data_IF_843063981127
#
_entry.id   IF_843063981127
#
_cell.length_a   1.000
_cell.length_b   1.000
_cell.length_c   1.000
_cell.angle_alpha   90.00
_cell.angle_beta   90.00
_cell.angle_gamma   90.00
#
_symmetry.space_group_name_H-M   'P 1'
#
loop_
_entity.id
_entity.type
_entity.pdbx_description
1 polymer ?
#
# COMPACT_ATOMS: atom_id res chain seq x y z
N UNK A 1 0.30 -56.40 48.30
CA UNK A 1 1.76 -56.72 48.95
C UNK A 1 2.65 -56.13 47.29
N UNK A 2 3.28 -55.22 47.49
CA UNK A 2 4.36 -54.56 48.25
C UNK A 2 4.16 -53.06 47.99
N UNK A 3 4.85 -52.53 48.95
CA UNK A 3 5.24 -51.00 49.21
C UNK A 3 5.38 -49.92 48.67
N UNK A 4 4.95 -48.16 48.42
CA UNK A 4 6.15 -47.65 47.71
C UNK A 4 7.40 -46.64 48.83
N UNK A 5 8.19 -46.38 48.02
CA UNK A 5 9.49 -45.69 48.69
C UNK A 5 9.96 -44.30 48.02
N UNK A 6 9.60 -42.92 48.65
CA UNK A 6 10.42 -42.21 48.86
C UNK A 6 10.14 -40.43 47.71
N UNK A 7 9.91 -39.80 48.18
CA UNK A 7 10.05 -38.46 47.77
C UNK A 7 11.34 -38.09 48.33
N UNK A 8 11.79 -37.39 47.68
CA UNK A 8 12.74 -36.09 47.86
C UNK A 8 12.64 -34.65 47.25
N UNK A 9 12.59 -33.50 48.49
CA UNK A 9 12.17 -32.50 47.77
C UNK A 9 13.45 -31.83 47.60
N UNK A 10 13.09 -30.71 46.49
CA UNK A 10 13.88 -29.37 46.83
C UNK A 10 12.68 -28.31 46.37
N UNK A 11 12.76 -27.22 47.14
CA UNK A 11 11.84 -26.09 47.65
C UNK A 11 12.97 -25.62 47.02
N UNK A 12 12.78 -24.28 46.03
CA UNK A 12 13.42 -22.76 45.61
C UNK A 12 12.91 -21.60 46.00
N UNK A 13 13.27 -21.40 47.09
CA UNK A 13 12.66 -19.73 47.69
C UNK A 13 13.62 -18.87 46.97
N UNK A 14 12.25 -18.11 46.23
CA UNK A 14 13.03 -16.67 45.64
C UNK A 14 13.05 -15.57 46.74
N UNK A 15 13.96 -15.26 47.43
CA UNK A 15 13.70 -13.95 48.13
C UNK A 15 13.46 -12.61 47.18
N UNK A 16 12.32 -11.93 47.53
CA UNK A 16 11.79 -11.10 47.34
C UNK A 16 12.94 -9.54 47.98
N UNK A 17 13.59 -8.88 46.87
CA UNK A 17 13.90 -7.59 47.31
C UNK A 17 13.58 -6.75 46.65
N UNK A 18 12.87 -6.03 47.64
CA UNK A 18 12.22 -4.96 47.09
C UNK A 18 13.40 -3.73 47.24
N UNK A 19 13.62 -2.55 46.62
CA UNK A 19 13.41 -0.92 47.14
C UNK A 19 12.94 -0.47 46.02
N UNK A 20 12.04 0.76 46.80
CA UNK A 20 11.28 1.57 45.83
C UNK A 20 11.15 2.98 45.32
N UNK A 21 11.48 3.22 44.07
CA UNK A 21 11.57 4.41 43.38
C UNK A 21 10.33 4.91 43.83
N UNK A 22 10.25 6.02 44.35
CA UNK A 22 8.87 7.01 44.31
C UNK A 22 9.16 7.58 43.36
N UNK A 23 7.97 8.04 42.35
CA UNK A 23 7.73 9.38 41.46
C UNK A 23 6.41 10.15 42.32
N UNK A 24 6.82 10.87 42.47
CA UNK A 24 5.63 11.76 43.14
C UNK A 24 4.35 11.92 42.64
N UNK A 25 3.08 11.87 42.97
CA UNK A 25 2.04 12.58 42.30
C UNK A 25 2.39 14.55 42.80
N UNK A 26 1.96 14.89 40.87
CA UNK A 26 1.56 16.13 40.82
C UNK A 26 0.24 16.08 39.92
N UNK A 27 -0.45 16.86 40.66
CA UNK A 27 -2.49 16.74 40.14
C UNK A 27 -1.85 18.11 39.06
N UNK A 28 -2.75 17.57 37.39
CA UNK A 28 -2.95 18.62 37.21
C UNK A 28 -4.34 18.75 36.54
N UNK A 29 -5.00 19.80 35.89
CA UNK A 29 -6.74 19.59 35.44
C UNK A 29 -6.81 18.51 34.27
N UNK A 30 -8.33 18.07 34.38
CA UNK A 30 -9.03 17.83 32.80
C UNK A 30 -8.88 19.59 32.40
N UNK A 31 -7.83 19.59 31.12
CA UNK A 31 -8.38 20.51 30.25
C UNK A 31 -8.69 19.74 29.34
N UNK A 32 -9.71 20.43 28.42
CA UNK A 32 -10.44 20.05 27.43
C UNK A 32 -9.20 19.66 25.51
N UNK A 33 -8.96 18.54 25.94
CA UNK A 33 -7.57 17.94 24.94
C UNK A 33 -8.44 17.74 23.83
N UNK A 34 -8.29 18.82 22.52
CA UNK A 34 -7.81 18.61 21.33
C UNK A 34 -8.03 17.39 20.54
N UNK A 35 -8.79 17.11 19.65
CA UNK A 35 -8.92 15.39 19.27
C UNK A 35 -7.15 15.16 18.26
N UNK A 36 -6.21 14.35 18.38
CA UNK A 36 -5.48 14.39 17.69
C UNK A 36 -5.43 14.11 16.62
N UNK A 37 -5.33 15.10 15.22
CA UNK A 37 -5.89 14.44 13.95
C UNK A 37 -4.54 13.39 13.25
N UNK A 38 -5.20 12.82 12.63
CA UNK A 38 -4.48 11.67 11.90
C UNK A 38 -3.49 11.03 12.30
N UNK A 39 -3.37 10.07 12.88
CA UNK A 39 -2.19 8.72 13.19
C UNK A 39 -2.58 7.67 11.76
N UNK A 40 -2.05 7.81 10.79
CA UNK A 40 -2.21 6.78 9.77
C UNK A 40 -0.78 6.41 10.26
N UNK A 41 -0.40 5.37 11.45
CA UNK A 41 1.19 4.59 11.87
C UNK A 41 1.60 4.08 10.32
N UNK A 42 2.63 4.24 10.23
CA UNK A 42 3.67 3.56 9.21
C UNK A 42 3.65 2.38 9.29
N UNK A 43 2.60 1.53 9.02
CA UNK A 43 2.80 0.36 8.73
C UNK A 43 3.40 -0.25 7.76
N UNK A 44 4.65 -0.77 7.55
CA UNK A 44 5.38 -1.25 6.62
C UNK A 44 4.19 -2.55 5.62
N UNK A 45 3.96 -2.17 4.81
CA UNK A 45 3.35 -2.93 3.98
C UNK A 45 3.73 -4.57 3.64
N UNK A 46 3.42 -5.86 3.96
CA UNK A 46 4.16 -6.74 3.57
C UNK A 46 4.56 -7.14 2.44
N UNK A 47 5.75 -7.18 1.76
CA UNK A 47 6.09 -7.79 0.36
C UNK A 47 5.23 -8.20 -0.55
N UNK A 48 4.62 -7.72 -1.96
CA UNK A 48 3.58 -8.88 -2.55
C UNK A 48 4.28 -9.94 -3.27
N UNK A 49 4.30 -10.61 -2.70
CA UNK A 49 4.22 -12.09 -4.17
C UNK A 49 3.28 -12.60 -4.71
N UNK A 50 3.86 -12.98 -5.85
CA UNK A 50 2.41 -13.12 -6.85
C UNK A 50 2.37 -14.89 -6.85
N UNK A 51 1.08 -15.21 -6.91
CA UNK A 51 0.98 -16.56 -7.63
C UNK A 51 0.20 -17.00 -8.87
N UNK A 52 0.54 -17.85 -10.31
CA UNK A 52 0.53 -17.50 -11.62
C UNK A 52 -1.10 -18.85 -11.49
N UNK A 53 -1.12 -19.66 -10.59
CA UNK A 53 -1.72 -20.75 -10.29
C UNK A 53 -1.55 -21.74 -11.21
N UNK A 54 -0.25 -21.79 -11.56
CA UNK A 54 0.15 -23.36 -12.42
C UNK A 54 1.48 -23.31 -12.09
N UNK A 55 1.47 -23.40 -10.79
CA UNK A 55 1.99 -23.69 -9.70
C UNK A 55 3.64 -22.80 -9.58
N UNK A 56 3.60 -21.80 -10.16
CA UNK A 56 4.72 -20.78 -9.76
C UNK A 56 4.31 -19.49 -8.93
N UNK A 57 5.71 -19.40 -7.96
CA UNK A 57 5.40 -18.17 -7.13
C UNK A 57 6.18 -16.89 -7.52
N UNK A 58 6.49 -15.67 -7.08
CA UNK A 58 7.13 -14.49 -7.86
C UNK A 58 7.21 -14.00 -6.53
N UNK A 59 8.28 -13.53 -5.78
CA UNK A 59 9.23 -13.05 -5.04
C UNK A 59 9.67 -11.72 -5.63
N UNK A 60 9.32 -10.64 -5.43
CA UNK A 60 10.31 -9.56 -4.86
C UNK A 60 11.69 -9.35 -4.22
N UNK A 61 12.33 -9.65 -4.06
CA UNK A 61 13.67 -9.72 -3.42
C UNK A 61 14.44 -8.20 -3.54
N UNK A 62 14.15 -7.42 -3.06
CA UNK A 62 15.38 -5.94 -3.50
C UNK A 62 14.68 -5.91 -4.61
N UNK A 63 15.60 -5.73 -5.89
CA UNK A 63 15.77 -5.36 -6.71
C UNK A 63 15.51 -6.77 -7.90
N UNK A 64 15.43 -7.69 -6.96
CA UNK A 64 15.43 -9.34 -8.13
C UNK A 64 14.18 -9.39 -7.77
N UNK A 65 13.56 -10.27 -8.57
CA UNK A 65 12.62 -10.67 -8.99
C UNK A 65 12.72 -12.47 -9.03
N UNK A 66 12.61 -13.20 -8.13
CA UNK A 66 12.79 -14.55 -7.86
C UNK A 66 11.18 -15.43 -8.29
N UNK A 67 11.25 -16.40 -9.16
CA UNK A 67 10.42 -16.97 -9.66
C UNK A 67 10.77 -18.55 -8.84
N UNK A 68 9.90 -19.17 -8.46
CA UNK A 68 10.32 -19.97 -7.32
C UNK A 68 8.66 -21.02 -7.49
N UNK A 69 9.02 -22.40 -7.29
CA UNK A 69 8.04 -23.58 -7.49
C UNK A 69 7.38 -23.42 -6.17
N UNK A 70 5.78 -23.52 -6.32
CA UNK A 70 4.83 -23.63 -5.13
C UNK A 70 4.93 -24.96 -4.86
N UNK A 71 5.39 -26.13 -5.32
CA UNK A 71 5.66 -27.51 -4.70
C UNK A 71 6.68 -27.62 -3.96
N UNK A 72 8.03 -27.51 -4.63
CA UNK A 72 9.01 -27.56 -3.74
C UNK A 72 9.98 -26.43 -3.29
N UNK A 73 9.19 -25.08 -3.75
CA UNK A 73 10.05 -23.68 -3.05
C UNK A 73 11.42 -23.63 -4.44
N UNK A 74 11.41 -24.30 -5.00
CA UNK A 74 13.08 -24.46 -5.64
C UNK A 74 12.69 -23.41 -6.70
N UNK A 75 14.18 -22.46 -6.82
CA UNK A 75 14.30 -21.16 -7.78
C UNK A 75 14.22 -21.58 -9.19
N UNK A 76 13.14 -21.63 -9.55
CA UNK A 76 13.01 -21.76 -11.49
C UNK A 76 13.86 -20.75 -12.31
N UNK A 77 14.06 -19.43 -11.89
CA UNK A 77 14.84 -18.48 -12.46
C UNK A 77 14.55 -17.24 -11.59
N UNK A 78 15.46 -16.14 -11.69
CA UNK A 78 15.64 -15.08 -11.39
C UNK A 78 16.16 -13.80 -12.05
N UNK A 79 15.40 -13.03 -12.20
CA UNK A 79 15.62 -11.45 -13.45
C UNK A 79 16.01 -10.10 -12.13
N UNK A 80 17.04 -9.50 -12.95
CA UNK A 80 17.27 -8.68 -12.09
C UNK A 80 16.94 -7.07 -12.68
N UNK A 81 16.20 -5.95 -12.37
CA UNK A 81 15.59 -4.73 -13.01
C UNK A 81 17.24 -3.87 -13.12
N UNK A 82 18.43 -4.37 -13.21
CA UNK A 82 19.43 -3.39 -13.51
C UNK A 82 20.14 -2.77 -12.13
N UNK A 83 21.13 -2.41 -12.17
CA UNK A 83 21.92 -1.80 -11.18
C UNK A 83 21.42 -0.26 -10.53
N UNK A 84 21.61 -0.14 -9.43
CA UNK A 84 21.45 1.76 -8.74
C UNK A 84 22.79 2.60 -9.64
N UNK A 85 21.97 3.40 -9.80
CA UNK A 85 23.78 4.23 -9.76
C UNK A 85 23.88 4.18 -8.37
N UNK A 86 25.65 3.83 -7.86
CA UNK A 86 26.27 3.83 -6.95
C UNK A 86 25.45 5.01 -5.87
N UNK A 87 25.12 6.36 -6.20
CA UNK A 87 24.49 7.49 -5.84
C UNK A 87 23.04 7.08 -4.93
N UNK A 88 22.49 6.54 -5.39
CA UNK A 88 21.02 6.28 -5.20
C UNK A 88 20.70 5.91 -3.68
N UNK A 89 21.74 5.36 -2.59
CA UNK A 89 21.57 4.60 -1.71
C UNK A 89 21.24 5.29 -0.72
N UNK A 90 21.68 7.12 -0.69
CA UNK A 90 21.38 7.99 0.16
C UNK A 90 20.37 8.50 0.18
N UNK A 91 19.06 8.30 -0.67
CA UNK A 91 18.25 8.96 -0.87
C UNK A 91 16.98 8.97 -0.24
N UNK A 92 16.80 7.60 0.77
CA UNK A 92 16.22 7.55 1.85
C UNK A 92 16.10 7.93 3.33
N UNK A 93 15.21 8.56 3.30
CA UNK A 93 15.39 9.85 4.51
C UNK A 93 15.24 8.63 5.91
N UNK A 94 16.15 8.88 6.88
CA UNK A 94 16.53 7.86 8.08
C UNK A 94 14.79 8.27 8.53
N UNK A 95 14.49 6.68 8.80
CA UNK A 95 13.50 6.62 9.83
C UNK A 95 11.79 6.55 8.42
N UNK A 96 12.28 6.71 7.31
CA UNK A 96 11.31 6.30 6.22
C UNK A 96 11.20 5.06 5.56
N UNK A 97 9.92 4.44 5.74
CA UNK A 97 10.23 3.20 4.46
C UNK A 97 10.74 3.49 2.75
N UNK A 98 11.30 2.37 2.81
CA UNK A 98 12.10 2.44 1.15
C UNK A 98 10.84 1.86 0.20
N UNK A 99 10.62 3.09 -0.78
CA UNK A 99 9.71 1.88 -1.96
C UNK A 99 10.14 0.62 -1.88
N UNK A 100 9.46 -0.42 -2.23
CA UNK A 100 9.18 -1.49 -3.05
C UNK A 100 8.91 -1.58 -4.40
N UNK A 101 9.56 -2.65 -4.41
CA UNK A 101 9.42 -3.15 -5.74
C UNK A 101 8.12 -4.13 -6.51
N UNK A 102 7.23 -3.30 -6.93
CA UNK A 102 5.80 -3.87 -7.36
C UNK A 102 6.10 -4.75 -8.56
N UNK A 103 5.07 -5.69 -8.63
CA UNK A 103 5.26 -6.66 -8.93
C UNK A 103 3.34 -7.27 -9.54
N UNK A 104 3.04 -7.40 -10.90
CA UNK A 104 1.69 -7.91 -11.41
C UNK A 104 1.76 -8.91 -12.44
N UNK A 105 0.79 -9.41 -12.39
CA UNK A 105 0.82 -10.58 -13.74
C UNK A 105 -0.64 -10.51 -14.79
N UNK A 106 0.11 -10.05 -15.84
CA UNK A 106 -0.94 -9.75 -16.99
C UNK A 106 -0.96 -10.88 -18.10
N UNK A 107 -1.76 -10.92 -18.43
CA UNK A 107 -1.19 -12.03 -20.41
C UNK A 107 0.15 -13.07 -20.41
N UNK A 108 0.43 -14.00 -19.40
CA UNK A 108 1.60 -14.35 -19.85
C UNK A 108 2.65 -13.86 -19.06
N UNK A 109 2.35 -12.33 -18.82
CA UNK A 109 3.76 -11.49 -18.56
C UNK A 109 3.67 -11.17 -17.12
N UNK A 110 4.98 -11.13 -16.24
CA UNK A 110 5.46 -10.51 -15.14
C UNK A 110 5.96 -8.80 -15.57
N UNK A 111 5.02 -8.35 -14.96
CA UNK A 111 5.29 -6.81 -15.35
C UNK A 111 5.59 -6.65 -13.59
N UNK A 112 6.66 -5.66 -13.99
CA UNK A 112 7.36 -5.03 -12.52
C UNK A 112 7.86 -3.45 -12.78
N UNK A 113 7.77 -2.77 -11.68
CA UNK A 113 7.87 -1.18 -11.67
C UNK A 113 8.53 -1.08 -10.01
N UNK A 114 10.33 -1.02 -10.00
CA UNK A 114 11.04 -0.41 -9.20
C UNK A 114 11.06 1.08 -9.22
N UNK A 115 10.79 1.61 -7.90
CA UNK A 115 10.03 3.25 -7.83
C UNK A 115 11.40 3.98 -7.73
N UNK A 116 12.35 3.03 -6.77
CA UNK A 116 13.50 3.62 -6.45
C UNK A 116 14.42 4.35 -7.74
N UNK A 117 14.54 3.34 -8.98
CA UNK A 117 14.78 3.43 -9.91
C UNK A 117 14.03 4.11 -11.22
N UNK A 118 12.79 4.00 -10.84
CA UNK A 118 12.35 4.57 -12.32
C UNK A 118 12.17 3.66 -13.13
N UNK A 119 12.34 2.19 -12.79
CA UNK A 119 12.23 1.28 -13.92
C UNK A 119 11.21 0.41 -14.02
N UNK A 120 10.02 0.24 -14.95
CA UNK A 120 9.44 -0.44 -15.73
C UNK A 120 10.11 -1.50 -16.23
N UNK A 121 9.55 -3.23 -16.23
CA UNK A 121 9.87 -4.00 -16.87
C UNK A 121 8.50 -5.12 -17.09
N UNK A 122 8.67 -5.49 -18.59
CA UNK A 122 7.57 -6.96 -18.22
C UNK A 122 8.99 -8.31 -18.59
N UNK A 123 8.38 -9.12 -17.84
CA UNK A 123 9.56 -10.66 -18.33
C UNK A 123 8.36 -11.58 -18.56
N UNK A 124 9.07 -12.68 -19.49
CA UNK A 124 7.78 -13.76 -19.39
C UNK A 124 8.10 -14.78 -18.32
N UNK A 125 6.97 -15.24 -17.81
CA UNK A 125 6.85 -15.87 -16.54
C UNK A 125 7.07 -17.29 -17.05
N UNK A 126 7.11 -18.26 -18.07
CA UNK A 126 8.13 -19.28 -18.38
C UNK A 126 9.46 -19.08 -17.93
N UNK A 127 10.08 -18.43 -18.85
CA UNK A 127 11.48 -18.41 -18.75
C UNK A 127 12.45 -17.31 -18.39
N UNK A 128 11.70 -16.64 -17.74
CA UNK A 128 12.41 -15.51 -16.43
C UNK A 128 12.77 -14.63 -17.65
N UNK A 129 12.80 -14.65 -19.30
CA UNK A 129 13.60 -14.07 -19.74
C UNK A 129 13.04 -11.94 -20.03
N UNK A 130 13.62 -10.97 -20.19
CA UNK A 130 12.87 -9.92 -19.95
C UNK A 130 12.52 -9.60 -21.26
N UNK A 131 11.53 -9.57 -21.77
CA UNK A 131 10.38 -9.07 -22.69
C UNK A 131 10.96 -7.32 -23.42
N UNK A 132 10.43 -6.22 -22.46
CA UNK A 132 10.83 -5.11 -22.74
C UNK A 132 11.36 -4.33 -20.95
N UNK A 133 11.91 -3.37 -21.20
CA UNK A 133 12.71 -2.75 -20.09
C UNK A 133 12.09 -0.96 -20.05
N UNK A 134 12.26 -0.09 -18.97
CA UNK A 134 11.71 1.47 -19.49
C UNK A 134 12.66 1.92 -18.19
N UNK A 135 13.16 2.95 -18.70
CA UNK A 135 13.96 3.64 -17.58
C UNK A 135 12.86 5.00 -18.22
N UNK A 136 12.21 5.29 -16.79
CA UNK A 136 10.74 6.32 -17.06
C UNK A 136 11.50 7.91 -16.51
N UNK A 137 12.52 7.58 -15.45
CA UNK A 137 13.44 8.86 -14.90
C UNK A 137 14.75 9.33 -15.59
N UNK A 138 15.20 9.85 -15.66
CA UNK A 138 16.81 10.07 -15.66
C UNK A 138 17.42 10.08 -14.26
N UNK A 139 18.24 8.93 -13.95
CA UNK A 139 18.56 9.02 -12.37
C UNK A 139 19.34 9.95 -12.05
N UNK A 140 20.49 10.79 -13.47
CA UNK A 140 20.92 12.09 -12.83
C UNK A 140 19.73 13.09 -12.48
N UNK A 141 19.00 13.19 -13.07
CA UNK A 141 17.90 14.55 -13.04
C UNK A 141 17.15 14.46 -11.67
N UNK A 142 17.17 13.57 -10.73
CA UNK A 142 16.63 13.50 -9.53
C UNK A 142 16.98 14.64 -8.44
N UNK A 143 16.05 15.42 -8.25
CA UNK A 143 15.78 16.79 -7.41
C UNK A 143 15.65 16.16 -6.24
N UNK A 144 16.99 16.85 -5.01
CA UNK A 144 16.95 16.61 -3.71
C UNK A 144 15.60 16.83 -3.01
N UNK A 145 14.21 17.32 -3.63
CA UNK A 145 12.88 17.70 -3.39
C UNK A 145 12.39 16.69 -3.51
N UNK A 146 12.69 15.76 -4.26
CA UNK A 146 11.81 14.55 -4.90
C UNK A 146 12.38 13.19 -4.34
N UNK A 147 12.01 12.79 -2.90
CA UNK A 147 12.27 11.98 -2.19
C UNK A 147 10.71 10.83 -2.72
N UNK A 148 11.31 9.65 -3.22
CA UNK A 148 10.56 8.48 -2.74
C UNK A 148 10.81 7.72 -1.58
N UNK A 149 9.32 7.30 -1.55
CA UNK A 149 9.35 6.27 -0.41
C UNK A 149 7.58 5.29 -0.23
N UNK A 150 7.84 4.24 0.07
CA UNK A 150 6.73 3.34 -0.09
C UNK A 150 5.94 4.37 -0.02
N UNK A 151 5.17 5.29 0.52
CA UNK A 151 4.37 5.39 0.36
C UNK A 151 3.71 6.65 -0.49
N UNK A 152 4.96 7.09 -1.29
CA UNK A 152 3.80 8.19 -2.29
C UNK A 152 4.71 7.47 -3.68
N UNK A 153 4.77 5.64 -3.30
CA UNK A 153 5.22 5.27 -4.78
C UNK A 153 4.42 3.76 -5.05
N UNK A 154 3.79 3.70 -6.16
CA UNK A 154 2.93 2.30 -6.36
C UNK A 154 2.99 2.40 -8.24
N UNK A 155 2.49 1.14 -8.65
CA UNK A 155 2.02 0.67 -9.55
C UNK A 155 0.73 -0.30 -9.75
N UNK A 156 -0.06 -0.22 -10.77
CA UNK A 156 -1.97 -1.05 -11.39
C UNK A 156 -1.57 -1.45 -12.51
N UNK A 157 -2.02 -2.56 -12.92
CA UNK A 157 -2.35 -2.93 -13.76
C UNK A 157 -3.96 -3.47 -14.51
N UNK A 158 -4.06 -2.90 -15.44
CA UNK A 158 -5.30 -3.31 -16.52
C UNK A 158 -5.60 -3.07 -17.81
N UNK A 159 -6.27 -3.86 -18.30
CA UNK A 159 -6.78 -3.72 -19.02
C UNK A 159 -5.88 -3.39 -20.88
N UNK A 160 -4.73 -4.16 -20.33
CA UNK A 160 -3.43 -3.86 -20.87
C UNK A 160 -2.83 -2.55 -20.93
N UNK A 161 -2.88 -1.66 -19.76
CA UNK A 161 -2.17 -0.39 -19.19
C UNK A 161 -1.52 -1.16 -18.15
N UNK A 162 -0.13 -0.51 -17.81
CA UNK A 162 0.63 -0.79 -16.61
C UNK A 162 0.59 0.83 -16.44
N UNK A 163 -0.21 1.05 -15.24
CA UNK A 163 0.50 2.94 -14.20
C UNK A 163 1.35 2.51 -13.54
N UNK A 164 2.24 3.59 -13.63
CA UNK A 164 2.92 3.83 -12.20
C UNK A 164 3.45 5.18 -12.20
N UNK A 165 3.80 5.32 -10.82
CA UNK A 165 4.11 6.47 -9.78
C UNK A 165 4.76 6.54 -8.86
N UNK A 166 5.65 7.54 -8.86
CA UNK A 166 6.54 7.73 -8.19
C UNK A 166 7.49 9.21 -8.09
N UNK A 167 9.29 8.80 -8.51
CA UNK A 167 9.65 9.97 -9.61
C UNK A 167 9.32 10.26 -10.37
N UNK A 168 8.78 9.79 -11.42
CA UNK A 168 8.04 9.71 -12.78
C UNK A 168 6.63 9.05 -12.66
N UNK A 169 5.20 9.64 -12.82
CA UNK A 169 4.24 8.84 -13.19
C UNK A 169 3.60 8.70 -14.82
N UNK A 170 3.50 7.54 -15.14
CA UNK A 170 3.31 7.09 -16.79
C UNK A 170 2.08 6.10 -17.11
N UNK A 171 1.77 5.85 -18.09
CA UNK A 171 0.72 5.02 -18.11
C UNK A 171 2.02 4.16 -19.58
N UNK A 172 1.75 2.73 -19.52
CA UNK A 172 2.97 2.16 -20.06
C UNK A 172 1.35 0.75 -20.82
N UNK A 173 2.15 0.75 -22.64
CA UNK A 173 1.36 -0.43 -22.89
C UNK A 173 1.90 -1.37 -22.71
N UNK A 174 1.25 -2.39 -21.74
CA UNK A 174 2.14 -3.96 -21.23
C UNK A 174 2.65 -4.69 -21.75
N UNK A 175 1.95 -4.48 -23.21
CA UNK A 175 2.59 -5.76 -23.83
C UNK A 175 3.73 -5.27 -24.58
N UNK A 176 4.25 -3.74 -24.95
CA UNK A 176 4.90 -3.18 -25.54
C UNK A 176 6.05 -2.71 -25.06
N UNK A 177 5.42 -2.23 -23.49
CA UNK A 177 6.12 -1.14 -22.96
C UNK A 177 6.41 0.08 -23.71
N UNK A 178 5.85 0.79 -24.77
CA UNK A 178 5.19 1.65 -25.36
C UNK A 178 4.66 3.38 -23.64
N UNK A 179 5.35 4.06 -23.84
CA UNK A 179 4.62 5.26 -22.56
C UNK A 179 3.64 5.64 -23.51
N UNK A 180 2.29 5.63 -23.11
CA UNK A 180 0.64 5.62 -23.82
C UNK A 180 0.70 6.94 -22.91
N UNK A 181 1.06 7.76 -21.93
CA UNK A 181 1.13 8.81 -21.40
C UNK A 181 1.90 9.09 -20.35
N UNK A 182 2.22 10.14 -20.03
CA UNK A 182 3.06 10.78 -19.09
C UNK A 182 2.41 11.98 -18.47
N UNK A 183 3.31 11.87 -17.21
CA UNK A 183 2.96 12.80 -16.09
C UNK A 183 3.78 14.08 -16.33
N UNK A 184 4.71 14.57 -17.23
CA UNK A 184 5.56 15.66 -17.28
C UNK A 184 5.13 16.71 -16.39
N UNK A 185 6.05 17.20 -15.69
CA UNK A 185 5.88 18.71 -15.23
C UNK A 185 6.35 19.66 -15.89
N UNK A 186 7.75 18.96 -16.32
CA UNK A 186 8.02 20.59 -17.90
C UNK A 186 7.86 20.54 -18.84
N UNK A 187 6.09 19.72 -19.45
CA UNK A 187 5.36 19.88 -20.47
C UNK A 187 4.20 20.85 -19.88
N UNK A 188 4.34 21.32 -18.86
CA UNK A 188 3.27 21.76 -18.18
C UNK A 188 3.19 23.44 -19.19
N UNK A 189 2.40 23.75 -20.30
CA UNK A 189 2.30 24.94 -20.67
C UNK A 189 2.20 26.27 -19.68
N UNK A 190 2.98 26.58 -19.49
CA UNK A 190 3.15 27.74 -18.51
C UNK A 190 2.19 28.51 -18.94
N UNK A 191 1.04 29.07 -18.37
CA UNK A 191 0.84 30.50 -19.02
C UNK A 191 1.44 31.52 -19.33
N UNK A 192 1.49 32.11 -20.43
CA UNK A 192 2.71 33.00 -21.05
C UNK A 192 2.19 34.88 -20.62
N UNK A 193 1.25 35.08 -19.43
CA UNK A 193 1.02 35.84 -18.29
C UNK A 193 1.73 35.27 -17.21
N UNK A 194 2.90 36.88 -17.43
CA UNK A 194 4.13 37.16 -16.06
C UNK A 194 2.76 38.40 -15.63
N UNK A 195 2.38 38.43 -14.65
CA UNK A 195 1.29 39.13 -13.51
C UNK A 195 2.49 39.72 -13.07
N UNK A 196 2.68 40.89 -13.26
CA UNK A 196 3.61 42.02 -12.76
C UNK A 196 2.35 42.33 -11.86
N UNK A 197 3.20 42.62 -10.38
CA UNK A 197 2.73 43.48 -9.61
C UNK A 197 2.44 45.12 -9.70
N UNK A 198 1.10 45.17 -9.45
CA UNK A 198 0.92 46.67 -9.66
C UNK A 198 2.09 47.99 -9.19
N UNK A 199 2.60 47.80 -8.03
CA UNK A 199 4.17 48.41 -7.78
C UNK A 199 4.76 48.17 -8.49
N UNK A 200 5.23 47.33 -8.79
CA UNK A 200 6.50 46.85 -10.28
C UNK A 200 6.51 47.67 -11.59
N UNK A 201 5.17 47.88 -12.17
CA UNK A 201 5.08 48.47 -12.96
C UNK A 201 5.08 50.35 -12.80
N UNK A 202 4.87 50.18 -11.40
CA UNK A 202 5.38 51.63 -11.47
C UNK A 202 7.07 52.08 -11.13
N UNK A 203 8.09 50.99 -10.63
CA UNK A 203 8.85 51.44 -10.25
C UNK A 203 9.86 51.31 -11.55
N UNK A 204 9.31 50.20 -12.58
CA UNK A 204 10.03 50.13 -13.97
C UNK A 204 10.22 51.16 -15.05
N UNK A 205 10.25 52.52 -14.37
CA UNK A 205 10.26 53.70 -14.86
C UNK A 205 11.64 54.16 -14.31
N UNK A 206 12.25 54.15 -13.60
CA UNK A 206 12.86 54.81 -12.61
C UNK A 206 14.34 54.10 -12.37
N UNK A 207 15.10 52.40 -12.82
CA UNK A 207 16.02 52.40 -12.26
C UNK A 207 17.00 51.79 -13.01
N UNK A 208 18.00 52.39 -13.63
CA UNK A 208 19.45 51.62 -14.10
C UNK A 208 20.50 52.03 -13.03
N UNK A 209 20.83 50.60 -12.55
CA UNK A 209 21.50 50.36 -11.54
C UNK A 209 21.68 49.07 -11.62
N UNK A 210 23.00 48.86 -11.82
CA UNK A 210 23.66 47.62 -11.49
C UNK A 210 23.86 47.05 -9.81
N UNK A 211 23.00 46.20 -9.62
CA UNK A 211 22.37 45.76 -8.76
C UNK A 211 23.20 43.90 -9.07
N UNK A 212 24.53 43.23 -8.42
CA UNK A 212 24.90 41.79 -8.07
C UNK A 212 23.56 41.45 -7.29
N UNK A 213 22.40 40.59 -8.01
CA UNK A 213 21.74 39.71 -6.96
C UNK A 213 22.31 38.59 -7.08
N UNK A 214 21.92 38.00 -5.47
CA UNK A 214 21.89 36.99 -5.31
C UNK A 214 20.79 36.04 -6.13
N UNK A 215 21.10 34.79 -6.99
CA UNK A 215 20.39 33.75 -7.33
C UNK A 215 18.91 33.88 -6.70
N UNK A 216 18.08 34.31 -7.46
CA UNK A 216 16.92 34.06 -6.75
C UNK A 216 16.41 32.11 -6.72
N UNK A 217 16.28 32.07 -4.81
CA UNK A 217 15.94 30.51 -5.43
C UNK A 217 14.43 30.24 -6.40
N UNK A 218 14.38 29.58 -7.32
CA UNK A 218 13.82 28.95 -8.02
C UNK A 218 11.97 28.87 -7.12
N UNK A 219 11.47 29.66 -7.10
CA UNK A 219 10.09 29.42 -6.59
C UNK A 219 9.10 28.08 -7.25
N UNK A 220 8.81 27.41 -6.82
CA UNK A 220 7.99 26.29 -7.68
C UNK A 220 7.17 27.15 -7.82
N UNK A 221 6.65 26.24 -9.50
CA UNK A 221 5.34 27.13 -10.39
C UNK A 221 4.23 26.73 -9.17
N UNK A 222 2.83 27.30 -9.10
CA UNK A 222 1.74 26.97 -8.27
C UNK A 222 0.83 26.21 -9.37
N UNK A 223 0.65 25.03 -9.08
CA UNK A 223 -0.38 24.36 -9.38
C UNK A 223 -1.30 24.42 -9.23
N UNK A 224 -2.59 24.87 -10.32
CA UNK A 224 -3.86 25.05 -10.31
C UNK A 224 -4.95 23.67 -11.15
N UNK A 225 -5.32 22.78 -10.73
CA UNK A 225 -6.01 22.12 -10.85
C UNK A 225 -7.26 22.63 -11.27
N UNK A 226 -8.26 22.84 -12.45
CA UNK A 226 -9.46 23.49 -12.65
C UNK A 226 -10.61 22.65 -11.90
N UNK A 227 -10.38 21.53 -11.43
CA UNK A 227 -11.58 20.74 -10.67
C UNK A 227 -11.25 20.48 -9.74
N UNK A 228 -10.56 21.52 -8.93
CA UNK A 228 -9.71 21.72 -7.37
C UNK A 228 -11.73 21.84 -6.56
N UNK A 229 -12.13 20.99 -5.24
CA UNK A 229 -12.74 20.99 -4.50
C UNK A 229 -13.14 22.52 -4.76
N UNK A 230 -14.19 22.86 -4.15
CA UNK A 230 -14.43 24.85 -3.96
C UNK A 230 -14.26 25.22 -2.33
N UNK A 231 -13.65 23.95 -1.83
CA UNK A 231 -13.13 24.14 -0.15
C UNK A 231 -11.69 24.57 -0.08
N UNK A 232 -11.14 24.11 -1.54
CA UNK A 232 -10.11 23.87 -1.30
C UNK A 232 -9.14 25.08 -2.63
N UNK A 233 -10.35 25.78 -3.37
CA UNK A 233 -10.18 26.95 -4.39
C UNK A 233 -9.30 28.39 -3.90
N UNK A 234 -9.91 28.39 -2.80
CA UNK A 234 -9.66 30.06 -2.22
C UNK A 234 -7.84 29.49 -2.67
N UNK A 235 -7.08 28.74 -1.46
CA UNK A 235 -5.89 28.45 -1.14
C UNK A 235 -5.14 28.10 -2.41
N UNK A 236 -5.65 27.11 -3.35
CA UNK A 236 -4.95 26.69 -5.01
C UNK A 236 -4.93 28.15 -5.53
N UNK A 237 -6.09 28.93 -5.35
CA UNK A 237 -6.11 29.76 -6.53
C UNK A 237 -4.99 31.24 -5.76
N UNK A 238 -5.08 31.00 -4.79
CA UNK A 238 -3.83 32.31 -3.89
C UNK A 238 -2.66 31.59 -4.24
N UNK A 239 -2.13 30.38 -3.92
CA UNK A 239 -0.84 29.69 -4.67
C UNK A 239 -0.63 30.12 -5.81
N UNK A 240 -1.85 29.28 -7.13
CA UNK A 240 -1.47 30.04 -8.41
C UNK A 240 -1.21 31.62 -8.78
N UNK A 241 -1.87 32.21 -8.38
CA UNK A 241 -1.76 33.66 -8.27
C UNK A 241 -0.42 34.14 -7.62
N UNK A 242 0.33 33.83 -6.71
CA UNK A 242 1.25 34.54 -5.93
C UNK A 242 3.08 33.23 -6.76
N UNK A 243 2.79 32.75 -7.60
CA UNK A 243 3.59 31.69 -8.38
C UNK A 243 3.63 31.93 -9.70
N UNK A 244 4.19 31.35 -10.64
CA UNK A 244 4.09 31.31 -11.86
C UNK A 244 3.22 30.47 -12.19
N UNK A 245 1.90 30.02 -12.41
CA UNK A 245 1.02 29.79 -12.26
C UNK A 245 0.82 28.47 -13.24
N UNK A 246 1.25 27.13 -13.09
CA UNK A 246 0.45 26.42 -14.47
C UNK A 246 -0.48 25.37 -14.36
N UNK A 247 -1.56 25.47 -15.12
CA UNK A 247 -2.88 24.84 -15.13
C UNK A 247 -2.35 23.34 -15.50
N UNK A 248 -2.84 22.19 -14.66
CA UNK A 248 -2.51 20.78 -14.98
C UNK A 248 -3.36 20.08 -15.24
N UNK A 249 -3.20 19.23 -15.89
CA UNK A 249 -4.49 17.95 -16.01
C UNK A 249 -4.62 17.32 -14.16
N UNK A 250 -5.79 16.87 -13.74
CA UNK A 250 -5.66 16.76 -11.87
C UNK A 250 -4.99 15.84 -11.67
N UNK A 251 -4.79 14.82 -12.48
CA UNK A 251 -3.62 13.58 -12.43
C UNK A 251 -2.35 14.33 -12.33
N UNK A 252 -1.39 15.29 -13.15
CA UNK A 252 -0.77 15.44 -12.83
C UNK A 252 -0.89 16.55 -11.89
N UNK A 253 -1.75 17.24 -11.66
CA UNK A 253 -1.81 17.91 -9.84
C UNK A 253 -1.60 16.78 -8.59
N UNK A 254 -2.28 16.31 -8.85
CA UNK A 254 -2.57 14.65 -7.37
C UNK A 254 -1.10 14.29 -7.06
N UNK A 255 -0.42 13.91 -8.47
CA UNK A 255 1.49 13.60 -8.44
C UNK A 255 2.21 14.90 -8.04
N UNK A 256 2.25 15.92 -8.48
CA UNK A 256 2.84 16.55 -8.23
C UNK A 256 2.91 17.30 -6.88
N UNK A 257 1.63 17.26 -6.15
CA UNK A 257 1.13 17.84 -5.06
C UNK A 257 1.90 16.49 -3.59
N UNK A 258 1.40 14.86 -4.36
CA UNK A 258 2.02 14.08 -3.59
C UNK A 258 3.09 13.95 -3.01
N UNK A 259 3.96 14.36 -4.02
CA UNK A 259 5.09 14.32 -4.00
C UNK A 259 5.81 15.76 -3.41
N UNK A 260 5.10 16.74 -3.45
CA UNK A 260 5.64 17.81 -2.54
C UNK A 260 5.40 17.70 -1.17
N UNK A 261 3.86 17.12 -1.03
CA UNK A 261 3.78 17.07 1.04
C UNK A 261 4.28 15.27 0.88
N UNK A 262 4.96 14.33 0.99
CA UNK A 262 4.95 13.42 1.17
C UNK A 262 3.88 12.69 2.18
N UNK A 263 2.84 13.04 1.93
CA UNK A 263 1.52 12.06 2.41
C UNK A 263 1.30 11.12 1.94
N UNK A 264 0.45 9.80 2.55
CA UNK A 264 0.32 8.71 1.29
C UNK A 264 -0.05 9.04 0.33
N UNK A 265 0.21 8.37 -0.62
CA UNK A 265 -0.62 8.39 -2.01
C UNK A 265 -0.74 6.84 -2.62
N UNK A 266 -1.99 7.13 -3.02
CA UNK A 266 -2.73 5.46 -3.42
C UNK A 266 -3.42 5.66 -4.95
N UNK A 267 -3.15 5.31 -5.74
CA UNK A 267 -3.87 5.01 -6.96
C UNK A 267 -4.13 3.56 -7.89
N UNK A 268 -4.87 3.66 -8.31
CA UNK A 268 -5.57 2.38 -9.03
C UNK A 268 -6.11 2.55 -10.40
N UNK A 269 -5.61 1.71 -11.18
CA UNK A 269 -6.73 1.57 -12.98
C UNK A 269 -7.74 0.72 -12.35
N UNK A 270 -9.17 0.73 -12.89
CA UNK A 270 -10.11 0.61 -12.62
C UNK A 270 -10.36 -0.57 -14.11
N UNK A 271 -11.78 -1.60 -14.22
CA UNK A 271 -12.41 -1.96 -15.20
C UNK A 271 -12.80 -0.80 -16.49
N UNK A 272 -12.46 -0.59 -16.88
CA UNK A 272 -13.15 0.43 -18.15
C UNK A 272 -12.27 1.89 -18.20
N UNK A 273 -11.42 1.89 -17.94
CA UNK A 273 -10.22 2.78 -18.28
C UNK A 273 -10.73 3.83 -17.36
N UNK A 274 -10.41 3.96 -16.29
CA UNK A 274 -10.67 5.40 -15.28
C UNK A 274 -9.51 4.85 -14.34
N UNK A 275 -9.02 5.40 -14.15
CA UNK A 275 -8.11 6.23 -12.95
C UNK A 275 -8.08 6.37 -11.73
N UNK A 276 -8.33 6.08 -10.42
CA UNK A 276 -8.71 6.52 -9.06
C UNK A 276 -7.44 6.88 -8.27
N UNK A 277 -7.34 8.45 -7.98
CA UNK A 277 -6.54 9.00 -6.84
C UNK A 277 -6.80 9.06 -6.09
N UNK A 278 -6.05 8.49 -5.03
CA UNK A 278 -7.14 8.85 -3.38
C UNK A 278 -6.37 9.65 -2.73
N UNK A 279 -6.71 10.16 -1.75
CA UNK A 279 -6.29 11.58 -1.58
C UNK A 279 -7.00 11.59 0.27
N UNK A 280 -6.68 12.66 1.07
CA UNK A 280 -7.05 12.71 2.68
C UNK A 280 -8.72 12.36 3.12
N UNK A 281 -9.07 12.85 2.28
CA UNK A 281 -10.70 12.88 2.20
C UNK A 281 -11.51 12.45 1.15
N UNK A 282 -11.25 11.47 0.41
CA UNK A 282 -11.98 10.57 -0.77
C UNK A 282 -10.54 10.58 -1.86
N UNK A 283 -11.47 10.54 -3.15
CA UNK A 283 -10.70 9.96 -4.18
C UNK A 283 -11.36 10.83 -4.97
N UNK A 284 -10.23 11.27 -6.29
CA UNK A 284 -10.57 11.61 -7.80
C UNK A 284 -10.65 10.48 -8.89
N UNK A 285 -11.43 10.41 -9.32
CA UNK A 285 -11.38 9.23 -10.48
C UNK A 285 -11.76 9.72 -12.18
N UNK A 286 -9.98 9.62 -12.63
CA UNK A 286 -10.01 10.47 -13.66
C UNK A 286 -9.97 9.35 -15.51
N UNK A 287 -11.20 9.79 -15.92
CA UNK A 287 -11.01 9.09 -17.18
C UNK A 287 -9.74 9.05 -18.28
N UNK A 288 -9.37 7.85 -18.77
CA UNK A 288 -8.21 7.53 -19.37
C UNK A 288 -8.52 7.77 -20.46
N UNK A 289 -9.98 7.75 -21.38
CA UNK A 289 -10.72 8.25 -22.92
C UNK A 289 -10.24 9.85 -22.72
N UNK A 290 -11.29 10.56 -21.65
CA UNK A 290 -11.27 11.73 -21.99
C UNK A 290 -10.46 12.27 -20.58
N UNK A 291 -9.08 12.48 -20.91
CA UNK A 291 -8.05 12.86 -19.32
C UNK A 291 -8.44 14.54 -18.81
N UNK A 292 -8.99 15.37 -19.14
CA UNK A 292 -9.75 16.69 -18.76
C UNK A 292 -11.03 16.10 -17.81
N UNK A 293 -11.33 15.20 -18.37
CA UNK A 293 -12.79 14.64 -17.31
C UNK A 293 -12.39 13.86 -15.94
N UNK A 294 -12.41 14.40 -14.76
CA UNK A 294 -12.59 13.83 -13.64
C UNK A 294 -13.72 14.22 -12.57
N UNK A 295 -14.13 13.71 -11.55
CA UNK A 295 -14.74 13.81 -10.56
C UNK A 295 -14.33 13.17 -9.32
N UNK A 296 -14.57 14.56 -8.64
CA UNK A 296 -13.91 14.04 -7.05
C UNK A 296 -15.25 13.51 -6.32
N UNK A 297 -15.07 11.95 -5.60
CA UNK A 297 -15.62 11.26 -4.77
C UNK A 297 -15.68 11.55 -3.17
N UNK A 298 -16.38 11.14 -2.21
CA UNK A 298 -16.11 11.13 -0.94
C UNK A 298 -15.77 9.79 -0.89
N UNK A 299 -14.53 9.05 0.47
CA UNK A 299 -14.29 7.54 0.43
C UNK A 299 -13.89 7.88 1.72
N UNK A 300 -13.70 6.66 2.40
CA UNK A 300 -13.48 6.55 3.84
C UNK A 300 -13.30 4.96 4.00
N UNK A 301 -12.09 5.09 5.39
CA UNK A 301 -11.77 3.34 5.81
C UNK A 301 -10.43 3.26 4.19
N UNK A 302 -10.31 1.84 4.53
CA UNK A 302 -9.61 1.00 3.57
C UNK A 302 -10.29 0.95 2.34
N UNK A 303 -9.63 0.98 1.59
CA UNK A 303 -10.14 0.57 0.38
C UNK A 303 -10.00 -1.09 -0.18
N UNK A 304 -11.07 -1.60 -0.40
CA UNK A 304 -10.45 -2.77 -0.73
C UNK A 304 -10.68 -3.81 -2.13
N UNK A 305 -10.79 -2.43 -2.97
CA UNK A 305 -11.06 -2.93 -4.42
C UNK A 305 -11.60 -1.97 -5.15
N UNK A 306 -12.36 -2.56 -6.76
CA UNK A 306 -13.48 -2.16 -7.55
C UNK A 306 -13.90 -3.52 -8.12
N UNK A 307 -15.31 -3.12 -8.00
CA UNK A 307 -16.08 -4.01 -8.98
C UNK A 307 -17.08 -2.99 -10.19
N UNK A 308 -16.80 -3.45 -11.67
CA UNK A 308 -17.78 -2.49 -12.37
C UNK A 308 -17.24 -1.01 -12.13
N UNK A 309 -18.65 -0.40 -12.02
CA UNK A 309 -18.61 1.06 -11.27
C UNK A 309 -18.91 1.56 -10.03
N UNK A 310 -18.31 0.13 -9.51
CA UNK A 310 -18.33 0.77 -7.65
C UNK A 310 -16.79 0.55 -7.24
N UNK A 311 -16.67 1.60 -6.18
CA UNK A 311 -15.08 1.39 -5.16
C UNK A 311 -15.65 0.81 -3.99
N UNK A 312 -15.12 0.26 -3.50
CA UNK A 312 -15.72 -0.18 -1.93
C UNK A 312 -14.28 -0.18 -0.97
N UNK A 313 -14.81 0.30 0.14
CA UNK A 313 -13.90 0.76 1.38
C UNK A 313 -14.78 0.02 2.41
N UNK A 314 -13.77 -0.10 3.50
CA UNK A 314 -14.11 -0.74 4.97
C UNK A 314 -13.90 -0.24 6.08
N UNK A 315 -14.74 0.79 6.14
CA UNK A 315 -14.69 1.81 7.89
C UNK A 315 -14.52 0.51 8.87
N UNK A 316 -14.44 1.20 10.16
CA UNK A 316 -14.69 0.92 11.46
C UNK A 316 -16.19 -0.68 11.64
N UNK A 317 -16.84 -0.42 11.03
CA UNK A 317 -18.07 -0.99 11.26
C UNK A 317 -18.92 -1.41 9.80
N UNK A 318 -18.59 -0.81 9.01
CA UNK A 318 -19.49 -1.15 7.59
C UNK A 318 -18.70 -1.45 6.25
N UNK A 319 -19.31 -2.32 5.03
CA UNK A 319 -18.32 -2.01 4.09
C UNK A 319 -19.36 -0.45 3.37
N UNK A 320 -18.62 0.06 2.51
CA UNK A 320 -19.25 1.27 1.82
C UNK A 320 -18.95 1.08 0.69
N UNK A 321 -19.77 1.33 -0.37
CA UNK A 321 -19.25 1.86 -1.86
C UNK A 321 -19.92 2.69 -2.44
N UNK A 322 -19.05 3.58 -3.55
CA UNK A 322 -19.49 4.49 -3.89
C UNK A 322 -19.84 4.35 -5.47
N UNK A 323 -20.63 4.02 -5.91
CA UNK A 323 -21.17 4.47 -7.80
C UNK A 323 -20.21 5.69 -8.31
N UNK A 324 -19.39 5.56 -9.11
CA UNK A 324 -18.89 6.44 -10.05
C UNK A 324 -19.71 7.40 -11.06
N UNK A 325 -20.84 6.38 -11.53
CA UNK A 325 -21.87 7.11 -11.96
C UNK A 325 -22.65 7.92 -11.06
N UNK A 326 -23.11 7.73 -10.56
CA UNK A 326 -24.03 8.24 -9.83
C UNK A 326 -23.12 9.93 -8.67
N UNK A 327 -22.63 9.35 -8.54
CA UNK A 327 -21.64 9.56 -6.79
C UNK A 327 -21.76 9.26 -5.86
N UNK A 328 -23.15 8.66 -5.78
CA UNK A 328 -24.26 7.88 -4.71
C UNK A 328 -22.70 6.89 -4.22
N UNK A 329 -22.64 7.26 -2.39
CA UNK A 329 -22.67 6.51 -1.34
C UNK A 329 -23.40 5.92 -0.98
N UNK A 330 -23.23 4.41 -0.55
CA UNK A 330 -23.86 3.48 0.17
C UNK A 330 -23.33 2.47 1.24
N UNK A 331 -23.69 2.24 2.39
CA UNK A 331 -23.30 2.10 3.50
C UNK A 331 -23.94 0.69 3.61
N UNK A 332 -23.03 -0.14 3.99
CA UNK A 332 -23.47 -1.81 4.54
C UNK A 332 -23.07 -2.15 5.84
N UNK A 333 -23.57 -2.03 6.94
CA UNK A 333 -23.03 -2.47 8.19
C UNK A 333 -22.99 -3.81 8.10
N UNK A 334 -21.28 -4.53 9.12
CA UNK A 334 -21.53 -5.85 8.87
C UNK A 334 -22.14 -6.21 10.14
N UNK A 335 -22.20 -7.12 10.67
CA UNK A 335 -22.50 -8.00 12.14
C UNK A 335 -21.89 -7.82 12.73
N UNK A 336 -21.88 -6.74 13.99
CA UNK A 336 -21.20 -6.50 15.09
C UNK A 336 -20.91 -8.08 15.87
N UNK A 337 -21.96 -9.08 15.65
CA UNK A 337 -21.21 -10.30 16.46
C UNK A 337 -20.52 -10.96 15.42
N UNK A 338 -20.32 -11.23 14.60
CA UNK A 338 -19.80 -12.23 13.29
C UNK A 338 -18.48 -11.10 13.59
N UNK A 339 -18.00 -9.80 13.44
CA UNK A 339 -16.49 -9.65 13.69
C UNK A 339 -16.07 -9.61 15.42
N UNK A 340 -16.86 -9.59 16.47
CA UNK A 340 -16.01 -9.76 17.52
C UNK A 340 -14.98 -8.93 18.34
N UNK A 341 -14.16 -9.34 18.58
CA UNK A 341 -13.28 -8.10 18.99
C UNK A 341 -12.06 -8.03 18.18
N UNK A 342 -11.90 -8.98 16.85
CA UNK A 342 -10.87 -8.93 15.80
C UNK A 342 -11.35 -7.88 15.25
N UNK A 343 -10.07 -7.10 14.73
CA UNK A 343 -10.38 -5.91 13.62
C UNK A 343 -10.41 -6.69 12.51
N UNK A 344 -12.06 -6.38 11.68
CA UNK A 344 -12.22 -6.79 10.52
C UNK A 344 -11.51 -6.62 9.49
N UNK A 345 -11.35 -7.35 8.57
CA UNK A 345 -10.37 -7.77 7.21
C UNK A 345 -11.40 -7.50 5.80
N UNK A 346 -11.07 -7.48 4.92
CA UNK A 346 -11.67 -7.48 3.17
C UNK A 346 -11.35 -7.07 2.45
N UNK A 347 -11.49 -7.66 1.30
CA UNK A 347 -10.84 -7.69 0.23
C UNK A 347 -12.02 -8.18 -1.12
N UNK A 348 -12.03 -7.27 -2.38
CA UNK A 348 -12.75 -7.34 -2.91
C UNK A 348 -11.99 -8.84 -4.00
N UNK A 349 -12.90 -9.85 -4.64
CA UNK A 349 -12.34 -10.75 -5.63
C UNK A 349 -13.34 -10.79 -6.65
N UNK A 350 -13.58 -10.89 -7.30
CA UNK A 350 -14.39 -10.92 -8.65
C UNK A 350 -15.73 -10.35 -8.45
N UNK A 351 -16.56 -10.86 -8.23
CA UNK A 351 -18.12 -9.79 -7.70
C UNK A 351 -18.28 -10.78 -6.68
N UNK A 352 -17.25 -10.63 -5.74
CA UNK A 352 -17.57 -10.95 -4.04
C UNK A 352 -16.55 -9.87 -3.36
N UNK A 353 -17.26 -9.56 -2.06
CA UNK A 353 -16.17 -8.93 -1.01
C UNK A 353 -15.71 -10.24 0.15
N UNK A 354 -14.70 -10.41 0.20
CA UNK A 354 -14.23 -11.56 1.77
C UNK A 354 -13.89 -10.57 2.90
N UNK A 355 -14.85 -10.76 3.48
CA UNK A 355 -14.64 -9.82 5.23
C UNK A 355 -14.36 -10.96 5.74
N UNK A 356 -13.18 -10.61 6.52
CA UNK A 356 -12.73 -11.70 7.59
C UNK A 356 -12.83 -11.46 9.09
N UNK A 357 -13.42 -12.11 10.09
CA UNK A 357 -13.67 -11.69 11.37
C UNK A 357 -13.59 -12.67 12.20
N UNK A 358 -13.99 -12.27 13.67
CA UNK A 358 -13.58 -13.33 14.77
C UNK A 358 -14.07 -14.57 14.33
N UNK A 359 -15.44 -15.21 13.92
CA UNK A 359 -16.15 -15.83 13.82
C UNK A 359 -15.71 -16.84 12.28
N UNK A 360 -15.56 -15.96 11.37
CA UNK A 360 -15.27 -16.79 10.38
C UNK A 360 -15.13 -15.79 9.09
N UNK A 361 -15.36 -16.13 7.65
CA UNK A 361 -15.36 -15.48 6.86
C UNK A 361 -16.84 -15.04 6.08
N UNK A 362 -17.42 -13.66 6.23
CA UNK A 362 -18.74 -13.15 5.50
C UNK A 362 -18.56 -13.08 3.72
N UNK A 363 -19.30 -13.51 3.06
CA UNK A 363 -19.31 -13.38 1.40
C UNK A 363 -20.43 -12.37 1.64
N UNK A 364 -19.65 -11.36 0.66
CA UNK A 364 -21.10 -10.42 0.46
C UNK A 364 -20.78 -10.42 -1.06
N UNK A 365 -22.38 -9.84 -2.03
CA UNK A 365 -22.38 -9.62 -3.51
C UNK A 365 -21.53 -8.19 -3.45
N UNK A 366 -20.84 -8.18 -4.45
CA UNK A 366 -19.78 -6.69 -4.32
C UNK A 366 -20.22 -6.01 -5.61
N UNK A 367 -21.81 -6.34 -6.08
CA UNK A 367 -22.56 -5.75 -6.85
C UNK A 367 -23.76 -4.77 -5.94
N UNK A 368 -24.53 -5.89 -4.96
CA UNK A 368 -25.00 -4.81 -4.26
C UNK A 368 -25.51 -4.72 -2.35
N UNK A 369 -24.16 -5.66 -2.31
CA UNK A 369 -24.03 -5.07 -1.00
C UNK A 369 -24.75 -6.52 0.05
N UNK A 370 -25.33 -7.52 -0.82
CA UNK A 370 -26.29 -8.07 -0.14
C UNK A 370 -25.00 -9.88 0.55
N UNK A 371 -25.56 -10.11 1.72
CA UNK A 371 -24.90 -11.27 2.40
C UNK A 371 -25.21 -12.27 1.22
N UNK A 372 -24.16 -13.28 0.34
CA UNK A 372 -24.26 -14.70 -0.16
C UNK A 372 -24.56 -15.42 1.16
N UNK A 373 -23.11 -15.43 2.11
CA UNK A 373 -23.01 -16.23 3.22
C UNK A 373 -22.09 -16.23 4.21
N UNK A 374 -21.93 -17.16 4.97
CA UNK A 374 -20.65 -17.03 5.90
C UNK A 374 -20.27 -18.36 6.74
N UNK A 375 -19.15 -18.36 6.61
CA UNK A 375 -18.00 -19.64 6.52
C UNK A 375 -17.54 -19.41 8.04
N UNK A 376 -17.74 -20.47 9.39
CA UNK A 376 -17.21 -20.21 10.19
C UNK A 376 -15.89 -20.89 10.29
N UNK A 377 -14.89 -20.39 11.12
CA UNK A 377 -13.63 -21.10 10.81
C UNK A 377 -13.24 -22.38 11.47
N UNK A 378 -12.89 -23.00 10.53
CA UNK A 378 -12.17 -24.33 10.48
C UNK A 378 -11.59 -24.38 12.06
N UNK A 379 -12.18 -26.13 12.83
CA UNK A 379 -12.07 -26.18 13.96
C UNK A 379 -10.24 -25.59 14.81
N UNK A 380 -9.69 -26.27 14.15
CA UNK A 380 -8.41 -26.03 13.79
C UNK A 380 -7.60 -24.28 14.15
N UNK A 381 -8.30 -24.34 13.07
CA UNK A 381 -8.22 -22.30 12.61
C UNK A 381 -8.25 -21.69 13.49
N UNK A 382 -9.92 -22.15 14.21
CA UNK A 382 -10.29 -21.32 15.49
C UNK A 382 -9.45 -21.37 16.47
N UNK A 383 -9.13 -22.92 17.17
CA UNK A 383 -8.53 -23.11 18.23
C UNK A 383 -6.97 -22.74 17.89
N UNK A 384 -6.32 -22.24 16.81
CA UNK A 384 -5.42 -21.41 16.26
C UNK A 384 -5.20 -20.20 16.97
N UNK A 385 -6.46 -19.11 16.58
CA UNK A 385 -6.38 -18.10 16.99
C UNK A 385 -6.92 -17.40 18.13
N UNK A 386 -7.94 -18.45 19.04
CA UNK A 386 -8.08 -18.31 20.59
C UNK A 386 -6.97 -18.62 21.38
N UNK A 387 -5.61 -19.37 21.03
CA UNK A 387 -4.62 -19.46 21.82
C UNK A 387 -3.82 -18.22 21.88
N UNK A 388 -3.99 -17.66 20.25
CA UNK A 388 -3.39 -16.46 20.35
C UNK A 388 -3.62 -14.99 21.08
N UNK A 389 -5.15 -15.05 21.30
CA UNK A 389 -5.73 -13.92 21.34
C UNK A 389 -5.56 -13.95 22.73
N UNK A 390 -5.60 -15.14 23.59
CA UNK A 390 -5.05 -15.28 25.26
C UNK A 390 -4.12 -14.78 25.64
N UNK A 391 -2.97 -14.94 25.03
CA UNK A 391 -1.61 -14.78 25.07
C UNK A 391 -1.12 -15.86 25.59
N UNK A 392 -1.68 -16.92 25.63
CA UNK A 392 -1.18 -18.17 25.77
C UNK A 392 -0.81 -19.26 25.08
N UNK A 393 -0.07 -18.93 24.13
CA UNK A 393 1.39 -19.07 23.35
C UNK A 393 2.45 -18.98 24.32
N UNK A 394 2.61 -19.33 25.05
CA UNK A 394 4.17 -19.81 25.31
C UNK A 394 4.84 -20.43 23.94
N UNK A 395 5.20 -19.87 23.61
CA UNK A 395 6.61 -19.73 22.50
C UNK A 395 7.74 -19.77 23.31
N UNK A 396 7.78 -21.11 23.10
CA UNK A 396 8.73 -21.61 24.40
C UNK A 396 9.97 -21.14 24.25
N UNK A 397 11.00 -20.16 25.44
CA UNK A 397 11.52 -20.22 25.70
C UNK A 397 12.82 -20.44 24.91
N UNK A 398 12.85 -21.27 24.92
CA UNK A 398 14.50 -22.35 24.13
C UNK A 398 15.07 -21.82 23.26
N UNK A 399 14.89 -21.08 22.12
CA UNK A 399 15.52 -20.66 20.80
C UNK A 399 16.13 -19.39 21.07
N UNK A 400 15.63 -18.28 22.07
CA UNK A 400 16.31 -17.32 22.06
C UNK A 400 17.24 -16.76 23.39
N UNK A 401 17.78 -17.47 23.84
CA UNK A 401 18.82 -17.03 25.16
C UNK A 401 20.13 -16.57 24.81
N UNK A 402 20.20 -16.20 23.93
CA UNK A 402 21.12 -15.04 23.70
C UNK A 402 20.76 -13.10 23.72
N UNK A 403 21.44 -12.53 24.93
CA UNK A 403 21.31 -11.19 25.62
C UNK A 403 21.44 -10.35 24.75
N UNK A 404 21.88 -10.50 23.72
CA UNK A 404 21.19 -9.52 22.28
C UNK A 404 19.74 -8.86 22.30
N UNK A 405 19.01 -7.96 23.13
CA UNK A 405 17.88 -7.64 22.95
C UNK A 405 17.77 -6.28 21.64
N UNK A 406 17.42 -6.87 20.56
CA UNK A 406 17.44 -6.47 19.18
C UNK A 406 15.98 -5.36 19.68
N UNK A 407 15.95 -3.61 19.47
CA UNK A 407 14.30 -2.75 19.53
C UNK A 407 13.79 -3.01 18.54
N UNK A 408 12.57 -3.38 18.33
CA UNK A 408 11.30 -3.23 17.91
C UNK A 408 11.85 -3.03 16.11
N UNK A 409 12.37 -3.84 15.77
CA UNK A 409 13.00 -3.94 14.22
C UNK A 409 13.38 -5.42 14.23
N UNK A 410 12.21 -6.65 14.34
CA UNK A 410 11.74 -7.56 13.39
C UNK A 410 10.60 -7.51 12.62
N UNK A 411 10.98 -7.20 11.40
CA UNK A 411 9.74 -7.77 10.59
C UNK A 411 10.41 -8.97 10.17
N UNK A 412 9.96 -9.76 10.29
CA UNK A 412 9.52 -11.52 10.51
C UNK A 412 10.64 -12.37 11.04
N UNK A 413 10.20 -13.37 11.33
CA UNK A 413 10.62 -14.64 11.39
C UNK A 413 9.66 -15.92 11.92
N UNK A 414 8.70 -16.32 11.47
CA UNK A 414 8.42 -17.32 11.79
C UNK A 414 8.95 -18.69 11.85
N UNK A 415 9.31 -19.18 13.15
CA UNK A 415 9.69 -20.63 13.20
C UNK A 415 9.24 -21.79 13.35
N UNK A 416 8.79 -22.84 12.45
CA UNK A 416 8.36 -24.26 12.62
C UNK A 416 9.63 -25.17 11.73
N UNK A 417 9.04 -26.12 13.22
CA UNK A 417 10.39 -27.11 12.85
C UNK A 417 9.95 -28.46 12.03
N UNK A 418 10.57 -28.37 11.04
CA UNK A 418 10.11 -29.78 9.44
C UNK A 418 10.91 -30.17 9.79
N UNK A 419 11.64 -31.36 10.39
CA UNK A 419 12.61 -32.15 10.60
C UNK A 419 13.29 -32.75 9.31
N UNK A 420 13.00 -32.33 8.32
CA UNK A 420 14.00 -32.33 6.88
C UNK A 420 14.44 -31.24 6.13
N UNK A 421 15.87 -31.66 6.17
CA UNK A 421 17.09 -30.89 5.54
C UNK A 421 16.34 -29.85 3.81
N UNK A 422 15.54 -28.43 4.25
CA UNK A 422 15.41 -28.07 3.29
C UNK A 422 14.69 -27.83 2.39
N UNK A 423 13.48 -26.48 1.70
CA UNK A 423 13.89 -24.92 2.02
C UNK A 423 12.66 -24.58 2.54
N UNK A 424 13.55 -23.48 3.16
CA UNK A 424 12.75 -21.91 4.07
C UNK A 424 11.85 -21.48 3.31
N UNK A 425 10.26 -21.48 3.65
CA UNK A 425 9.31 -20.58 2.70
C UNK A 425 8.70 -19.62 3.87
N UNK A 426 8.91 -17.98 2.72
CA UNK A 426 8.68 -16.94 3.39
C UNK A 426 7.16 -16.17 3.04
N UNK A 427 6.52 -15.51 3.75
CA UNK A 427 5.00 -15.03 3.22
C UNK A 427 4.99 -14.24 3.72
N UNK A 428 4.54 -12.82 3.00
CA UNK A 428 3.24 -11.98 3.66
C UNK A 428 1.98 -11.86 2.46
N UNK A 429 1.14 -12.57 2.85
CA UNK A 429 -0.15 -12.20 2.06
C UNK A 429 -1.16 -11.67 2.32
N UNK A 430 -1.36 -10.22 1.79
CA UNK A 430 -2.84 -9.81 1.46
C UNK A 430 -3.82 -10.93 1.50
N UNK A 431 -4.63 -11.10 2.07
CA UNK A 431 -6.16 -11.63 2.16
C UNK A 431 -6.63 -11.77 0.35
N UNK A 432 -6.37 -12.92 -0.22
CA UNK A 432 -6.73 -13.08 -1.36
C UNK A 432 -7.19 -14.61 -1.74
N UNK A 433 -8.20 -14.59 -3.01
CA UNK A 433 -8.58 -15.22 -3.45
C UNK A 433 -8.46 -15.86 -4.37
N UNK A 434 -7.97 -17.37 -4.68
CA UNK A 434 -7.64 -17.91 -5.79
C UNK A 434 -8.53 -19.35 -6.66
N UNK A 435 -9.19 -19.24 -7.42
CA UNK A 435 -9.80 -20.55 -7.73
C UNK A 435 -11.07 -20.49 -6.45
N UNK A 436 -11.11 -21.90 -6.06
CA UNK A 436 -11.57 -22.12 -4.73
C UNK A 436 -10.80 -22.00 -3.80
N UNK A 437 -9.63 -21.21 -3.57
CA UNK A 437 -8.84 -21.35 -2.38
C UNK A 437 -8.92 -19.71 -2.00
N UNK A 438 -9.01 -19.70 -0.70
CA UNK A 438 -8.52 -18.51 0.05
C UNK A 438 -7.27 -18.57 0.95
N UNK A 439 -6.26 -17.57 0.56
CA UNK A 439 -5.56 -16.85 1.48
C UNK A 439 -4.90 -16.12 2.10
N UNK A 440 -5.46 -16.34 3.56
CA UNK A 440 -5.44 -15.24 4.31
C UNK A 440 -3.95 -15.35 5.85
N UNK A 441 -3.39 -14.25 6.06
CA UNK A 441 -2.51 -13.80 7.16
C UNK A 441 -3.52 -14.04 8.60
N UNK A 442 -2.57 -14.86 9.40
CA UNK A 442 -3.05 -14.81 11.11
C UNK A 442 -2.02 -14.76 11.68
N UNK A 443 -2.32 -13.94 12.84
CA UNK A 443 -1.11 -13.27 13.89
C UNK A 443 0.17 -12.73 13.49
N UNK A 444 -0.06 -12.11 12.05
CA UNK A 444 0.76 -11.40 11.41
C UNK A 444 2.62 -12.73 10.97
N UNK A 445 1.98 -13.54 10.47
CA UNK A 445 3.82 -14.59 10.66
C UNK A 445 2.77 -15.91 9.99
N UNK A 446 1.54 -16.28 10.12
CA UNK A 446 0.95 -17.39 9.72
C UNK A 446 0.21 -17.28 8.53
N UNK A 447 -0.04 -18.33 7.42
CA UNK A 447 -0.62 -17.85 6.41
C UNK A 447 -1.73 -19.44 6.18
N UNK A 448 -2.87 -19.18 6.14
CA UNK A 448 -3.62 -20.21 5.92
C UNK A 448 -4.21 -20.13 4.78
N UNK A 449 -4.52 -21.59 4.00
CA UNK A 449 -4.85 -21.73 2.93
C UNK A 449 -6.22 -22.29 3.14
N UNK A 450 -7.52 -21.96 2.97
CA UNK A 450 -8.86 -22.34 2.80
C UNK A 450 -9.77 -22.69 1.49
N UNK A 451 -9.33 -24.28 1.14
CA UNK A 451 -9.92 -24.57 -0.13
C UNK A 451 -11.22 -24.90 0.14
N UNK A 452 -12.28 -24.76 -0.45
CA UNK A 452 -13.64 -24.59 -0.76
C UNK A 452 -14.05 -26.02 -1.03
N UNK A 453 -14.76 -27.14 -0.37
CA UNK A 453 -14.93 -28.31 -0.60
C UNK A 453 -15.26 -28.42 -1.79
N UNK A 454 -15.50 -29.49 -2.86
CA UNK A 454 -15.89 -29.71 -3.95
C UNK A 454 -17.48 -29.98 -3.86
N UNK A 455 -17.86 -30.61 -3.04
CA UNK A 455 -19.66 -30.60 -2.26
C UNK A 455 -20.27 -29.55 -2.03
N UNK A 456 -19.49 -28.47 -2.08
CA UNK A 456 -20.55 -26.96 -1.54
C UNK A 456 -20.90 -26.87 -3.20
N UNK A 457 -22.32 -26.25 -3.00
CA UNK A 457 -23.06 -25.39 -4.48
C UNK A 457 -21.94 -25.22 -5.02
N UNK A 458 -21.74 -25.65 -6.62
CA UNK A 458 -20.65 -25.11 -7.72
C UNK A 458 -20.71 -23.36 -7.18
N UNK A 459 -20.33 -22.22 -6.96
CA UNK A 459 -20.39 -21.39 -7.48
C UNK A 459 -20.32 -20.37 -8.47
N UNK A 460 -21.43 -20.12 -8.95
CA UNK A 460 -21.31 -19.64 -10.00
C UNK A 460 -20.42 -18.62 -10.38
N UNK A 461 -20.18 -18.15 -11.60
CA UNK A 461 -18.63 -16.80 -11.58
C UNK A 461 -19.19 -15.92 -11.80
#
# INVERSE_FOLDING_TARGET
AFHPIRQSGSSITVQQMMAPYQIGASGSAWSQGTVPGSWINAVKVPRRFLVDGKGRFFLPTGRQIEARSVEGGELLWSADLGQLGDDFAGTVAPGTASPELQVFLQGGRLLAFSPENSVAAAIDIESGKLIWMRQLADPTSAREDQKVVSLNSGASVRDGRFFVYGRETAILDSESGEVVWRFEGDGVRTFPVSLMEASAAASLADQGSAGTGSPAVASRPGYLDHLTPTAERADAVKSFLQYQGALVAPAAHWAAARLASGTPAFAEMTAGGRLLLFGDRGFRSVSLKLPLGSAYFPGRGVYLGTVGQRVWFLDDQSLAHVDLRSGRMEAFPLDPSWAGEDPVRAFVSGGRIYALGQLGVQLINAYDGSRIGVWAWPQGVDGYRKKFATGSLEVGESILAGNDRPSVARVWQGLIDSGAAAPAYCLPVRDRASGNTLFTLMSESSVVALQQADSAPKLQP
#
